data_IF_971138711969
#
_entry.id   IF_971138711969
#
_cell.length_a   1.000
_cell.length_b   1.000
_cell.length_c   1.000
_cell.angle_alpha   90.00
_cell.angle_beta   90.00
_cell.angle_gamma   90.00
#
_symmetry.space_group_name_H-M   'P 1'
#
loop_
_entity.id
_entity.type
_entity.pdbx_description
1 polymer ?
#
# COMPACT_ATOMS: atom_id res chain seq x y z
N UNK A 1 8.02 17.99 -4.02
CA UNK A 1 7.21 18.55 -4.83
C UNK A 1 5.53 18.14 -3.82
N UNK A 2 5.58 17.24 -3.49
CA UNK A 2 4.51 16.92 -2.82
C UNK A 2 4.18 17.57 -1.50
N UNK A 3 4.62 18.68 -0.65
CA UNK A 3 4.19 19.65 0.26
C UNK A 3 3.78 20.69 -0.68
N UNK A 4 3.82 21.08 -1.86
CA UNK A 4 3.49 22.22 -2.28
C UNK A 4 1.53 21.92 -2.48
N UNK A 5 1.46 20.63 -2.64
CA UNK A 5 -0.17 20.47 -2.65
C UNK A 5 -1.08 20.43 -1.58
N UNK A 6 -0.57 20.22 -0.86
CA UNK A 6 -0.94 20.39 0.85
C UNK A 6 -1.97 21.82 0.91
N UNK A 7 -0.67 22.49 1.37
CA UNK A 7 -0.76 24.13 1.14
C UNK A 7 -2.45 24.53 0.63
N UNK A 8 -2.08 24.27 -0.91
CA UNK A 8 -2.99 24.71 -1.98
C UNK A 8 -4.67 23.87 -1.87
N UNK A 9 -4.70 22.89 -1.37
CA UNK A 9 -5.45 21.99 -0.79
C UNK A 9 -6.48 22.88 0.81
N UNK A 10 -5.85 23.15 1.72
CA UNK A 10 -6.13 23.98 3.16
C UNK A 10 -7.15 25.45 2.04
N UNK A 11 -6.64 25.95 1.28
CA UNK A 11 -6.86 27.47 1.01
C UNK A 11 -8.16 27.20 0.22
N UNK A 12 -8.00 26.47 -0.20
CA UNK A 12 -9.47 25.90 -0.78
C UNK A 12 -10.79 25.43 -0.38
N UNK A 13 -10.45 25.12 1.47
CA UNK A 13 -11.82 24.38 1.70
C UNK A 13 -12.11 25.52 3.13
N UNK A 14 -11.68 26.92 2.70
CA UNK A 14 -11.99 28.13 3.70
C UNK A 14 -13.47 28.93 3.35
N UNK A 15 -13.65 28.60 2.27
CA UNK A 15 -14.38 29.38 1.01
C UNK A 15 -15.95 28.80 0.90
N UNK A 16 -16.32 28.49 2.17
CA UNK A 16 -17.80 27.25 1.84
C UNK A 16 -19.13 28.12 2.71
N UNK A 17 -18.96 29.40 3.35
CA UNK A 17 -19.94 29.91 3.28
C UNK A 17 -20.43 31.03 3.33
N UNK A 18 -22.02 31.21 2.86
CA UNK A 18 -22.26 32.20 2.11
C UNK A 18 -22.03 32.47 0.53
N UNK A 19 -23.24 32.03 -0.20
CA UNK A 19 -23.76 32.76 -1.33
C UNK A 19 -25.11 31.87 -2.10
N UNK A 20 -26.00 32.07 -0.86
CA UNK A 20 -27.49 31.63 -1.80
C UNK A 20 -27.79 32.90 -2.72
N UNK A 21 -27.04 33.32 -3.86
CA UNK A 21 -27.72 33.52 -4.94
C UNK A 21 -27.13 32.67 -6.81
N UNK A 22 -28.35 32.68 -7.37
CA UNK A 22 -28.10 31.62 -8.62
C UNK A 22 -27.04 32.69 -9.65
N UNK A 23 -26.00 32.02 -9.96
CA UNK A 23 -25.53 32.61 -11.13
C UNK A 23 -25.05 31.81 -12.85
N UNK A 24 -25.32 33.08 -13.08
CA UNK A 24 -25.31 32.77 -14.30
C UNK A 24 -24.02 32.24 -14.88
N UNK A 25 -23.19 30.97 -14.92
CA UNK A 25 -22.19 30.40 -14.89
C UNK A 25 -21.58 30.74 -16.36
N UNK A 26 -20.29 31.58 -16.75
CA UNK A 26 -19.52 31.48 -17.80
C UNK A 26 -19.07 29.95 -18.49
N UNK A 27 -18.72 29.76 -19.53
CA UNK A 27 -18.60 27.88 -19.87
C UNK A 27 -17.42 27.87 -19.38
N UNK A 28 -16.52 28.75 -19.24
CA UNK A 28 -14.93 27.88 -18.75
C UNK A 28 -14.98 26.96 -17.45
N UNK A 29 -16.60 27.02 -16.75
CA UNK A 29 -16.49 26.44 -15.56
C UNK A 29 -17.05 24.80 -15.64
N UNK A 30 -17.12 24.45 -16.42
CA UNK A 30 -17.92 23.39 -17.06
C UNK A 30 -16.58 22.20 -17.28
N UNK A 31 -15.65 23.04 -17.68
CA UNK A 31 -14.17 21.70 -17.51
C UNK A 31 -13.93 21.35 -16.69
N UNK A 32 -13.99 22.52 -15.42
CA UNK A 32 -13.48 22.14 -14.20
C UNK A 32 -13.62 21.02 -13.50
N UNK A 33 -15.07 21.09 -13.63
CA UNK A 33 -16.25 20.10 -12.94
C UNK A 33 -15.96 18.25 -13.51
N UNK A 34 -15.54 18.68 -14.76
CA UNK A 34 -15.13 17.61 -15.45
C UNK A 34 -14.20 16.42 -15.26
N UNK A 35 -13.01 17.67 -14.65
CA UNK A 35 -11.80 17.02 -14.58
C UNK A 35 -12.13 16.65 -13.22
N UNK A 36 -13.13 17.10 -12.06
CA UNK A 36 -12.81 16.99 -10.75
C UNK A 36 -13.69 15.31 -11.14
N UNK A 37 -14.66 15.17 -11.86
CA UNK A 37 -15.38 13.77 -11.45
C UNK A 37 -14.65 12.76 -12.15
N UNK A 38 -14.00 12.93 -13.41
CA UNK A 38 -13.25 12.26 -13.76
C UNK A 38 -11.90 11.46 -12.61
N UNK A 39 -11.11 12.18 -12.09
CA UNK A 39 -10.09 12.17 -10.94
C UNK A 39 -10.88 11.32 -10.33
N UNK A 40 -11.90 11.31 -9.27
CA UNK A 40 -12.32 10.42 -8.60
C UNK A 40 -12.46 9.03 -8.78
N UNK A 41 -13.08 9.15 -9.79
CA UNK A 41 -13.62 7.98 -10.12
C UNK A 41 -12.66 6.77 -10.75
N UNK A 42 -11.04 7.49 -11.21
CA UNK A 42 -9.56 6.98 -11.24
C UNK A 42 -9.15 6.45 -9.82
N UNK A 43 -9.15 7.51 -8.66
CA UNK A 43 -8.62 7.23 -7.31
C UNK A 43 -9.34 5.94 -6.84
N UNK A 44 -11.10 5.75 -7.27
CA UNK A 44 -12.03 4.84 -6.27
C UNK A 44 -11.75 3.66 -6.68
N UNK A 45 -11.33 3.22 -8.28
CA UNK A 45 -10.52 1.96 -8.87
C UNK A 45 -9.28 1.70 -8.70
N UNK A 46 -8.76 2.47 -8.64
CA UNK A 46 -7.31 2.31 -7.59
C UNK A 46 -7.17 1.69 -6.33
N UNK A 47 -8.22 2.07 -5.32
CA UNK A 47 -8.18 1.26 -4.28
C UNK A 47 -9.19 0.43 -3.93
N UNK A 48 -9.84 -0.23 -4.48
CA UNK A 48 -10.70 -1.38 -4.62
C UNK A 48 -9.66 -2.30 -5.39
N UNK A 49 -9.20 -2.07 -6.00
CA UNK A 49 -8.01 -2.80 -7.08
C UNK A 49 -6.81 -3.55 -6.09
N UNK A 50 -6.43 -2.45 -4.99
CA UNK A 50 -5.31 -2.94 -4.23
C UNK A 50 -5.37 -3.92 -2.63
N UNK A 51 -6.85 -3.25 -2.46
CA UNK A 51 -7.50 -4.27 -1.78
C UNK A 51 -7.84 -5.54 -1.36
N UNK A 52 -8.16 -5.67 -2.88
CA UNK A 52 -8.27 -7.25 -3.30
C UNK A 52 -7.09 -8.07 -3.98
N UNK A 53 -5.76 -7.37 -4.10
CA UNK A 53 -4.66 -7.86 -4.14
C UNK A 53 -3.81 -8.19 -3.00
N UNK A 54 -3.85 -7.51 -1.89
CA UNK A 54 -2.82 -7.64 -0.40
C UNK A 54 -4.21 -8.92 -0.18
N UNK A 55 -5.62 -9.37 -0.16
CA UNK A 55 -6.26 -10.02 0.29
C UNK A 55 -5.60 -11.19 0.24
N UNK A 56 -5.63 -11.55 -1.24
CA UNK A 56 -5.07 -12.28 -2.27
C UNK A 56 -3.75 -13.13 -1.45
N UNK A 57 -2.92 -12.31 -1.70
CA UNK A 57 -1.58 -12.20 -1.43
C UNK A 57 -1.18 -12.75 0.23
N UNK A 58 -2.36 -12.15 1.35
CA UNK A 58 -2.51 -12.69 2.53
C UNK A 58 -2.84 -14.49 1.93
N UNK A 59 -4.20 -14.80 1.96
CA UNK A 59 -4.12 -16.09 1.66
C UNK A 59 -3.49 -16.76 1.00
N UNK A 60 -2.67 -16.78 -0.31
CA UNK A 60 -1.72 -17.14 -0.27
C UNK A 60 -0.10 -17.46 0.45
N UNK A 61 -0.13 -16.59 1.42
CA UNK A 61 0.95 -16.48 1.85
C UNK A 61 0.97 -17.71 2.83
N UNK A 62 -0.34 -17.39 3.65
CA UNK A 62 -0.67 -18.47 4.73
C UNK A 62 -1.25 -19.64 3.82
N UNK A 63 -1.59 -19.77 3.35
CA UNK A 63 -1.56 -21.30 2.77
C UNK A 63 -0.62 -22.02 2.50
N UNK A 64 0.18 -21.22 1.65
CA UNK A 64 1.73 -21.98 1.85
C UNK A 64 2.83 -22.15 2.53
N UNK A 65 2.32 -21.88 3.74
CA UNK A 65 3.19 -21.58 5.30
C UNK A 65 4.29 -21.05 4.94
N UNK A 66 4.57 -19.72 4.00
CA UNK A 66 5.64 -18.94 3.21
C UNK A 66 5.83 -17.78 4.60
N UNK A 67 4.74 -17.80 5.88
CA UNK A 67 5.44 -16.77 6.72
C UNK A 67 6.49 -17.56 7.59
N UNK A 68 6.80 -18.87 7.50
CA UNK A 68 7.74 -19.57 8.36
C UNK A 68 8.75 -18.86 8.25
N UNK A 69 9.21 -18.38 6.27
CA UNK A 69 10.42 -17.42 6.46
C UNK A 69 10.32 -16.29 6.35
N UNK A 70 9.22 -15.51 7.46
CA UNK A 70 9.57 -14.42 7.95
C UNK A 70 10.76 -14.37 8.88
N UNK A 71 10.55 -15.76 9.92
CA UNK A 71 11.48 -16.05 11.21
C UNK A 71 12.96 -17.10 10.43
N UNK A 72 13.24 -17.16 9.47
CA UNK A 72 14.41 -17.82 9.00
C UNK A 72 15.22 -16.78 9.08
N UNK A 73 16.67 -16.77 9.20
CA UNK A 73 17.45 -15.78 8.92
C UNK A 73 18.04 -15.69 7.02
N UNK A 74 17.46 -14.70 6.75
CA UNK A 74 17.64 -13.88 5.38
C UNK A 74 18.31 -13.12 5.03
N UNK A 75 19.53 -12.87 3.97
CA UNK A 75 20.32 -11.30 3.45
C UNK A 75 19.33 -10.78 3.01
N UNK A 76 19.62 -9.07 3.81
CA UNK A 76 19.06 -8.18 3.14
C UNK A 76 18.66 -8.15 1.73
N UNK A 77 17.67 -7.71 1.34
CA UNK A 77 17.20 -7.73 -0.16
C UNK A 77 16.46 -9.35 -0.76
N UNK A 78 16.66 -10.06 -0.06
CA UNK A 78 15.75 -11.03 -0.35
C UNK A 78 14.54 -11.36 -0.60
N UNK A 79 13.51 -11.64 -1.15
CA UNK A 79 12.59 -11.59 -1.33
C UNK A 79 12.07 -13.01 -0.34
N UNK A 80 10.90 -12.64 0.68
CA UNK A 80 10.22 -13.55 1.55
C UNK A 80 8.95 -14.03 1.14
N UNK A 81 8.47 -13.45 0.41
CA UNK A 81 6.88 -14.06 -0.28
C UNK A 81 6.84 -15.43 -0.82
N UNK A 82 6.31 -15.07 -1.88
CA UNK A 82 5.63 -15.88 -2.69
C UNK A 82 6.77 -16.01 -4.06
N UNK A 83 7.74 -17.42 -4.34
CA UNK A 83 8.19 -17.39 -5.61
C UNK A 83 7.95 -16.56 -6.79
N UNK A 84 8.99 -16.01 -7.29
CA UNK A 84 8.76 -15.40 -8.68
C UNK A 84 8.46 -16.58 -9.91
N UNK A 85 7.12 -16.52 -9.67
CA UNK A 85 6.81 -17.27 -10.70
C UNK A 85 5.96 -16.26 -11.93
N UNK A 86 5.98 -16.48 -13.36
CA UNK A 86 5.68 -15.17 -14.31
C UNK A 86 4.12 -14.53 -14.24
N UNK A 87 3.23 -15.77 -13.47
CA UNK A 87 1.67 -15.38 -13.54
C UNK A 87 1.90 -14.96 -11.88
N UNK A 88 2.35 -15.50 -10.79
CA UNK A 88 2.61 -14.41 -9.66
C UNK A 88 2.42 -13.38 -9.81
N UNK A 89 3.61 -12.62 -10.10
CA UNK A 89 4.18 -11.40 -10.26
C UNK A 89 3.01 -10.32 -10.95
N UNK A 90 2.81 -11.30 -12.46
CA UNK A 90 1.65 -10.10 -12.62
C UNK A 90 0.11 -10.22 -11.77
N UNK A 91 -0.34 -11.07 -11.17
CA UNK A 91 -1.52 -11.53 -10.28
C UNK A 91 -1.33 -10.57 -8.95
N UNK A 92 -0.09 -10.51 -8.46
CA UNK A 92 0.13 -9.87 -7.43
C UNK A 92 0.41 -8.55 -7.24
N UNK A 93 1.53 -8.23 -8.17
CA UNK A 93 2.12 -7.09 -8.44
C UNK A 93 2.65 -6.68 -6.65
N UNK A 94 2.99 -7.36 -6.02
CA UNK A 94 3.07 -6.96 -4.25
C UNK A 94 4.22 -7.81 -4.40
N UNK A 95 5.47 -7.51 -3.23
CA UNK A 95 6.79 -8.23 -3.12
C UNK A 95 7.04 -7.64 -1.18
N UNK A 96 6.98 -8.80 -0.49
CA UNK A 96 7.94 -8.54 0.98
C UNK A 96 9.41 -9.23 0.68
N UNK A 97 10.07 -7.84 0.54
CA UNK A 97 11.62 -8.78 0.63
C UNK A 97 12.18 -8.31 2.29
N UNK A 98 12.93 -8.98 2.54
CA UNK A 98 13.64 -8.61 3.44
C UNK A 98 14.26 -7.88 3.73
N UNK A 99 14.99 -6.64 5.02
CA UNK A 99 15.45 -5.73 5.00
C UNK A 99 16.56 -6.37 5.86
N UNK A 100 17.17 -5.11 7.05
CA UNK A 100 18.38 -5.32 7.77
C UNK A 100 17.91 -6.25 9.22
N UNK A 101 18.33 -7.29 9.98
CA UNK A 101 18.06 -7.81 11.41
C UNK A 101 19.05 -7.19 12.13
N UNK A 102 18.69 -6.24 13.29
CA UNK A 102 19.30 -5.31 14.27
C UNK A 102 18.54 -6.01 15.49
N UNK A 103 19.50 -6.82 16.32
CA UNK A 103 19.45 -7.74 17.85
C UNK A 103 17.85 -8.56 17.28
N UNK A 104 17.75 -8.95 16.59
CA UNK A 104 17.28 -10.24 16.10
C UNK A 104 15.40 -9.62 15.72
N UNK A 105 15.00 -8.48 15.48
CA UNK A 105 14.14 -8.27 14.78
C UNK A 105 14.74 -7.50 13.34
N UNK A 106 14.21 -8.34 13.01
CA UNK A 106 14.06 -8.16 11.85
C UNK A 106 13.32 -6.99 10.74
N UNK A 107 13.43 -6.35 10.44
CA UNK A 107 12.70 -5.27 9.04
C UNK A 107 11.91 -6.10 7.93
N UNK A 108 11.16 -5.62 7.59
CA UNK A 108 10.78 -6.21 6.12
C UNK A 108 9.90 -5.06 5.17
N UNK A 109 10.29 -4.94 4.18
CA UNK A 109 9.60 -4.25 3.11
C UNK A 109 8.27 -4.76 2.40
N UNK A 110 7.27 -4.06 2.60
CA UNK A 110 6.35 -4.67 1.10
C UNK A 110 6.35 -3.56 0.17
N UNK A 111 6.39 -3.86 -0.90
CA UNK A 111 6.85 -3.40 -2.13
C UNK A 111 5.90 -3.13 -2.60
N UNK A 112 5.65 -2.13 -4.22
CA UNK A 112 4.66 -2.43 -5.39
C UNK A 112 5.30 -2.26 -6.34
N UNK A 113 5.36 -3.28 -7.37
CA UNK A 113 5.90 -3.27 -8.75
C UNK A 113 4.96 -2.49 -9.67
N UNK A 114 5.49 -1.55 -9.77
CA UNK A 114 4.83 -0.76 -11.11
C UNK A 114 5.27 -0.73 -12.29
N UNK A 115 4.18 -0.52 -13.12
CA UNK A 115 4.75 -1.38 -14.43
C UNK A 115 6.20 -0.82 -15.29
N UNK A 116 5.86 0.79 -15.03
CA UNK A 116 6.90 1.47 -15.79
C UNK A 116 7.62 2.31 -14.30
N UNK A 117 8.46 2.16 -13.20
CA UNK A 117 8.92 2.68 -13.08
C UNK A 117 9.47 1.59 -11.68
N UNK A 118 10.31 2.73 -10.51
CA UNK A 118 11.36 2.04 -9.36
C UNK A 118 10.04 1.07 -8.52
N UNK A 119 10.02 0.37 -7.74
CA UNK A 119 9.38 -0.26 -6.78
C UNK A 119 9.26 1.03 -5.95
N UNK A 120 8.16 0.92 -5.37
CA UNK A 120 7.93 2.15 -4.24
C UNK A 120 7.76 1.10 -3.02
N UNK A 121 8.20 1.74 -1.96
CA UNK A 121 7.55 1.06 -0.38
C UNK A 121 6.21 1.14 -0.02
N UNK A 122 5.31 0.54 0.09
CA UNK A 122 3.91 0.62 0.10
C UNK A 122 4.14 0.40 1.69
N UNK A 123 4.67 -0.01 2.28
CA UNK A 123 4.83 -0.37 4.12
C UNK A 123 6.21 -1.12 4.57
N UNK A 124 6.33 -0.82 6.14
CA UNK A 124 7.35 -1.32 6.55
C UNK A 124 6.96 -1.74 7.90
N UNK A 125 6.82 -3.19 7.65
CA UNK A 125 6.93 -4.05 9.13
C UNK A 125 8.55 -4.30 9.68
N UNK A 126 7.62 -4.72 11.25
CA UNK A 126 8.92 -5.27 11.92
C UNK A 126 8.70 -6.66 12.49
N UNK A 127 9.47 -7.79 12.88
CA UNK A 127 8.97 -8.86 13.13
C UNK A 127 10.09 -9.67 13.75
N UNK A 128 10.38 -9.93 15.22
CA UNK A 128 11.19 -10.83 16.04
C UNK A 128 11.65 -11.88 15.08
N UNK A 129 12.70 -12.36 14.82
CA UNK A 129 13.29 -13.82 14.20
C UNK A 129 13.46 -15.28 15.19
N UNK A 130 12.96 -14.65 16.98
CA UNK A 130 13.18 -15.34 18.03
C UNK A 130 12.00 -15.68 18.11
N UNK A 131 10.97 -15.36 17.84
CA UNK A 131 9.11 -15.61 18.17
C UNK A 131 9.57 -17.46 17.74
N UNK A 132 9.15 -18.10 19.06
CA UNK A 132 9.05 -19.72 18.97
C UNK A 132 7.90 -20.15 18.00
N UNK A 133 8.20 -21.23 17.49
CA UNK A 133 6.91 -22.05 16.42
C UNK A 133 5.89 -21.73 16.76
N UNK A 134 5.84 -22.11 17.79
CA UNK A 134 4.14 -22.17 18.40
C UNK A 134 3.11 -21.18 18.13
N UNK A 135 4.16 -19.71 18.46
CA UNK A 135 3.90 -18.19 18.23
C UNK A 135 3.34 -17.47 16.99
N UNK A 136 4.54 -18.18 15.98
CA UNK A 136 5.18 -17.68 14.91
C UNK A 136 3.46 -16.66 13.89
N UNK A 137 2.83 -18.53 13.60
CA UNK A 137 1.67 -17.91 12.95
C UNK A 137 0.54 -16.47 13.37
N UNK A 138 0.71 -16.40 14.84
CA UNK A 138 -0.31 -15.12 15.31
C UNK A 138 0.85 -14.25 15.03
N UNK A 139 2.28 -14.05 15.34
CA UNK A 139 2.83 -12.87 15.26
C UNK A 139 2.84 -12.41 13.75
N UNK A 140 2.79 -13.55 12.48
CA UNK A 140 3.07 -13.21 10.97
C UNK A 140 1.89 -12.56 10.87
N UNK A 141 0.39 -13.30 11.68
CA UNK A 141 -0.73 -12.33 11.36
C UNK A 141 -0.60 -11.29 11.86
N UNK A 142 -0.68 -10.91 13.14
CA UNK A 142 -0.40 -9.48 13.71
C UNK A 142 0.29 -8.51 12.59
N UNK A 143 1.52 -8.65 12.15
CA UNK A 143 2.76 -7.87 11.18
C UNK A 143 1.88 -7.68 9.97
N UNK A 144 1.29 -8.95 9.36
CA UNK A 144 0.59 -8.98 8.10
C UNK A 144 -1.02 -7.75 8.21
N UNK A 145 -1.57 -7.76 9.63
CA UNK A 145 -2.19 -6.31 9.51
C UNK A 145 -2.40 -5.34 9.59
N UNK A 146 -0.70 -5.41 10.88
CA UNK A 146 -0.50 -3.69 10.34
C UNK A 146 0.28 -3.10 9.11
N UNK A 147 1.15 -4.49 8.43
CA UNK A 147 1.76 -3.67 6.65
C UNK A 147 0.90 -3.35 6.10
N UNK A 148 -0.65 -4.52 6.27
CA UNK A 148 -1.83 -4.13 5.41
C UNK A 148 -2.47 -2.77 5.72
N UNK A 149 -2.49 -2.54 6.52
CA UNK A 149 -2.70 -1.17 7.30
C UNK A 149 -2.45 -0.09 6.77
N UNK A 150 -0.71 -0.30 7.12
CA UNK A 150 -0.04 0.81 6.32
C UNK A 150 -0.13 1.41 4.97
N UNK A 151 -0.06 -0.14 4.38
CA UNK A 151 -0.41 -0.02 2.71
C UNK A 151 -1.46 0.50 2.27
N UNK A 152 -2.75 0.67 2.82
CA UNK A 152 -4.02 1.31 2.57
C UNK A 152 -3.66 2.55 2.70
N UNK A 153 -3.40 3.12 4.00
CA UNK A 153 -3.28 4.64 4.17
C UNK A 153 -2.39 5.14 3.27
N UNK A 154 -0.97 4.25 3.32
CA UNK A 154 -0.11 4.82 2.03
C UNK A 154 -0.55 5.18 0.67
N UNK A 155 -1.65 4.37 0.47
CA UNK A 155 -2.52 4.70 -1.28
C UNK A 155 -3.68 5.62 -0.99
N UNK A 156 -4.33 6.24 0.06
CA UNK A 156 -5.06 7.48 0.13
C UNK A 156 -4.23 8.80 0.01
#
# INVERSE_FOLDING_TARGET
MLRFFILLYRLLTGFSILLSCKPLWPPFMRLVILARSSLRCLISHFHVTVSKVLKQFEEAFFKGSAYKKLFRKQTPGKRIGLPQAGDNDKIYQVRLDAGETINGIKRVYLQWKKKHGTHSNLAVGTIDENTPEEEQEDAAKAFWKDVAGQAKDNLL
#
